data_IF_064881026859
#
_entry.id   IF_064881026859
#
_cell.length_a   1.000
_cell.length_b   1.000
_cell.length_c   1.000
_cell.angle_alpha   90.00
_cell.angle_beta   90.00
_cell.angle_gamma   90.00
#
_symmetry.space_group_name_H-M   'P 1'
#
loop_
_entity.id
_entity.type
_entity.pdbx_description
1 polymer ?
#
# COMPACT_ATOMS: atom_id res chain seq x y z
N UNK A 1 6.44 24.26 -49.08
CA UNK A 1 6.11 23.04 -49.11
C UNK A 1 6.14 22.56 -47.60
N UNK A 2 4.76 22.52 -46.92
CA UNK A 2 3.44 22.41 -47.29
C UNK A 2 2.79 23.27 -46.67
N UNK A 3 2.46 24.27 -47.45
CA UNK A 3 0.91 24.71 -47.54
C UNK A 3 0.43 23.75 -48.69
N UNK A 4 -0.37 23.19 -48.51
CA UNK A 4 -1.80 22.62 -49.35
C UNK A 4 -2.84 22.11 -48.59
N UNK A 5 -3.82 22.39 -48.33
CA UNK A 5 -4.70 21.55 -47.72
C UNK A 5 -5.93 22.63 -47.26
N UNK A 6 -6.33 23.42 -47.95
CA UNK A 6 -7.67 24.32 -47.80
C UNK A 6 -9.13 23.17 -48.26
N UNK A 7 -9.60 22.71 -46.90
CA UNK A 7 -11.01 22.16 -46.67
C UNK A 7 -11.89 23.63 -46.01
N UNK A 8 -12.89 23.99 -47.23
CA UNK A 8 -14.33 24.60 -46.55
C UNK A 8 -14.51 24.08 -45.86
N UNK A 9 -15.07 24.60 -43.99
CA UNK A 9 -15.80 24.21 -43.84
C UNK A 9 -17.10 24.75 -43.74
N UNK A 10 -18.02 24.32 -44.76
CA UNK A 10 -19.77 25.11 -44.24
C UNK A 10 -20.13 25.24 -42.95
N UNK A 11 -20.32 26.39 -42.38
CA UNK A 11 -21.00 26.45 -40.95
C UNK A 11 -22.32 25.69 -41.11
N UNK A 12 -22.85 25.04 -40.79
CA UNK A 12 -24.21 24.67 -40.74
C UNK A 12 -24.69 24.84 -39.58
N UNK A 13 -25.37 25.40 -39.36
CA UNK A 13 -26.29 26.10 -38.39
C UNK A 13 -27.31 24.89 -37.64
N UNK A 14 -26.73 23.37 -37.32
CA UNK A 14 -27.27 22.34 -37.10
C UNK A 14 -26.78 22.72 -35.14
N UNK A 15 -28.20 23.17 -34.70
CA UNK A 15 -28.56 23.20 -32.91
C UNK A 15 -28.11 21.96 -32.50
N UNK A 16 -26.69 21.82 -32.01
CA UNK A 16 -26.29 20.68 -30.99
C UNK A 16 -27.23 20.24 -30.01
N UNK A 17 -28.62 19.53 -29.82
CA UNK A 17 -29.07 18.94 -28.75
C UNK A 17 -28.15 18.56 -28.29
N UNK A 18 -28.26 19.14 -27.06
CA UNK A 18 -26.92 18.70 -26.33
C UNK A 18 -27.42 17.34 -25.45
N UNK A 19 -27.72 15.92 -25.99
CA UNK A 19 -27.97 15.18 -25.43
C UNK A 19 -27.88 14.89 -24.22
N UNK A 20 -28.46 15.14 -23.56
CA UNK A 20 -28.09 15.22 -21.68
C UNK A 20 -27.49 13.60 -21.43
N UNK A 21 -26.31 13.60 -21.46
CA UNK A 21 -25.97 12.05 -20.43
C UNK A 21 -26.28 11.76 -19.41
N UNK A 22 -27.32 10.78 -19.73
CA UNK A 22 -27.69 10.38 -18.61
C UNK A 22 -26.19 9.93 -17.59
N UNK A 23 -26.58 10.67 -16.35
CA UNK A 23 -25.34 11.10 -15.27
C UNK A 23 -24.84 9.93 -14.37
N UNK A 24 -25.50 8.10 -14.89
CA UNK A 24 -25.55 7.40 -14.11
C UNK A 24 -23.55 6.82 -13.51
N UNK A 25 -22.89 7.47 -14.37
CA UNK A 25 -21.45 7.47 -14.34
C UNK A 25 -21.10 8.23 -13.24
N UNK A 26 -21.41 9.38 -12.62
CA UNK A 26 -21.53 9.90 -11.46
C UNK A 26 -20.12 9.57 -10.89
N UNK A 27 -20.35 8.18 -10.44
CA UNK A 27 -19.03 8.10 -9.57
C UNK A 27 -17.78 7.28 -10.29
N UNK A 28 -17.49 7.14 -11.60
CA UNK A 28 -16.61 7.03 -12.32
C UNK A 28 -15.32 8.08 -12.87
N UNK A 29 -15.80 9.18 -12.14
CA UNK A 29 -14.40 10.57 -11.79
C UNK A 29 -14.55 11.00 -10.39
N UNK A 30 -15.60 10.99 -9.68
CA UNK A 30 -15.00 11.23 -8.26
C UNK A 30 -13.71 11.36 -8.02
N UNK A 31 -13.26 12.49 -7.37
CA UNK A 31 -11.97 12.88 -7.24
C UNK A 31 -11.44 12.24 -5.57
N UNK A 32 -12.36 11.36 -5.21
CA UNK A 32 -12.45 10.81 -3.62
C UNK A 32 -12.24 9.18 -3.99
N UNK A 33 -12.12 8.86 -5.16
CA UNK A 33 -11.72 7.32 -5.13
C UNK A 33 -10.29 7.08 -5.76
N UNK A 34 -9.77 6.21 -5.13
CA UNK A 34 -8.83 5.11 -5.71
C UNK A 34 -8.91 3.97 -6.47
N UNK A 35 -7.43 3.44 -6.40
CA UNK A 35 -7.75 2.13 -7.43
C UNK A 35 -9.24 1.74 -8.34
N UNK A 36 -8.78 2.84 -9.48
CA UNK A 36 -9.69 2.70 -10.54
C UNK A 36 -11.24 2.98 -9.93
N UNK A 37 -11.70 3.64 -9.22
CA UNK A 37 -13.04 4.09 -8.37
C UNK A 37 -13.35 2.72 -7.20
N UNK A 38 -12.69 1.59 -7.25
CA UNK A 38 -12.79 0.25 -5.77
C UNK A 38 -13.04 0.92 -4.59
N UNK A 39 -11.77 2.37 -4.14
CA UNK A 39 -12.11 2.61 -2.78
C UNK A 39 -12.39 3.86 -2.84
N UNK A 40 -12.77 4.45 -1.17
CA UNK A 40 -12.77 6.19 -0.90
C UNK A 40 -10.78 6.41 -0.81
N UNK A 41 -10.67 7.36 -0.71
CA UNK A 41 -9.32 7.71 -0.42
C UNK A 41 -9.06 7.77 1.32
N UNK A 42 -10.31 7.92 1.75
CA UNK A 42 -10.66 7.04 3.58
C UNK A 42 -10.23 5.93 4.00
N UNK A 43 -10.94 5.18 3.06
CA UNK A 43 -10.33 3.66 2.73
C UNK A 43 -8.52 3.33 2.40
N UNK A 44 -8.68 3.62 1.46
CA UNK A 44 -7.36 3.62 1.29
C UNK A 44 -5.87 4.00 1.83
N UNK A 45 -5.98 5.17 2.81
CA UNK A 45 -5.31 5.69 3.89
C UNK A 45 -5.03 4.05 5.07
N UNK A 46 -6.39 4.10 5.28
CA UNK A 46 -6.78 2.92 6.47
C UNK A 46 -6.07 1.32 6.30
N UNK A 47 -5.95 1.21 4.39
CA UNK A 47 -5.42 0.14 4.02
C UNK A 47 -3.99 0.32 3.92
N UNK A 48 -3.62 1.65 3.57
CA UNK A 48 -2.01 1.88 3.87
C UNK A 48 -1.56 1.49 5.33
N UNK A 49 -2.17 2.27 6.04
CA UNK A 49 -2.11 2.06 7.89
C UNK A 49 -2.23 0.63 8.24
N UNK A 50 -3.09 0.07 8.28
CA UNK A 50 -3.63 -1.18 8.06
C UNK A 50 -2.15 -2.12 7.83
N UNK A 51 -1.20 -2.45 6.28
CA UNK A 51 -0.48 -2.65 5.70
C UNK A 51 0.84 -1.87 7.00
N UNK A 52 1.09 -0.91 7.20
CA UNK A 52 2.00 -0.33 7.75
C UNK A 52 1.78 -1.02 9.32
N UNK A 53 1.22 -0.84 10.08
CA UNK A 53 0.88 -1.52 11.52
C UNK A 53 1.25 -3.20 11.40
N UNK A 54 0.85 -4.15 10.31
CA UNK A 54 1.07 -5.08 10.34
C UNK A 54 2.54 -5.44 10.16
N UNK A 55 3.34 -4.77 9.13
CA UNK A 55 4.72 -5.05 8.81
C UNK A 55 5.49 -4.49 9.97
N UNK A 56 4.81 -3.48 11.13
CA UNK A 56 6.27 -3.26 12.27
C UNK A 56 5.69 -4.05 12.99
N UNK A 57 4.41 -5.02 13.29
CA UNK A 57 4.43 -5.87 14.46
C UNK A 57 5.02 -7.47 13.74
N UNK A 58 5.11 -7.98 12.49
CA UNK A 58 6.08 -8.32 12.15
C UNK A 58 7.58 -8.13 12.10
N UNK A 59 8.36 -7.20 12.01
CA UNK A 59 9.29 -6.91 12.51
C UNK A 59 9.53 -6.94 13.97
N UNK A 60 8.79 -6.59 15.06
CA UNK A 60 8.87 -6.43 16.59
C UNK A 60 8.79 -7.99 16.95
N UNK A 61 7.67 -8.65 16.03
CA UNK A 61 7.66 -10.07 16.69
C UNK A 61 9.22 -10.87 16.15
N UNK A 62 9.58 -10.54 15.34
CA UNK A 62 11.17 -11.30 14.66
C UNK A 62 11.86 -10.67 15.64
N UNK A 63 11.96 -9.79 15.77
CA UNK A 63 12.93 -9.29 16.97
C UNK A 63 13.10 -10.03 18.79
N UNK A 64 11.52 -10.20 18.93
CA UNK A 64 10.68 -10.59 19.79
C UNK A 64 11.53 -12.42 20.35
N UNK A 65 10.69 -12.87 18.92
CA UNK A 65 11.67 -14.17 18.86
C UNK A 65 13.35 -14.51 18.81
N UNK A 66 14.09 -14.00 18.35
CA UNK A 66 15.40 -13.55 18.61
C UNK A 66 15.54 -13.57 19.93
N UNK A 67 15.22 -12.49 20.76
CA UNK A 67 15.43 -12.98 21.80
C UNK A 67 14.63 -13.45 22.76
N UNK A 68 13.94 -14.20 22.99
CA UNK A 68 13.68 -15.20 23.34
C UNK A 68 13.88 -16.32 23.31
N UNK A 69 14.30 -16.70 22.07
CA UNK A 69 14.57 -17.87 21.73
C UNK A 69 16.59 -18.16 21.85
N UNK A 70 16.94 -17.33 22.22
CA UNK A 70 18.55 -17.02 22.78
C UNK A 70 18.89 -17.04 21.12
N UNK A 71 18.95 -17.41 19.75
CA UNK A 71 18.84 -17.59 18.62
C UNK A 71 18.71 -17.32 17.23
N UNK A 72 19.43 -16.08 16.71
CA UNK A 72 18.61 -15.57 15.84
C UNK A 72 18.15 -15.93 14.75
N UNK A 73 16.65 -15.89 14.73
CA UNK A 73 15.88 -16.42 13.04
C UNK A 73 16.74 -15.91 12.15
N UNK A 74 16.81 -14.70 12.08
CA UNK A 74 17.87 -14.18 11.17
C UNK A 74 19.38 -13.33 11.42
N UNK A 75 20.28 -13.81 10.41
CA UNK A 75 21.55 -13.03 11.08
C UNK A 75 21.16 -12.10 9.73
N UNK A 76 21.20 -10.90 10.52
CA UNK A 76 20.94 -9.75 9.92
C UNK A 76 22.27 -9.10 9.19
N UNK A 77 23.49 -9.76 9.69
CA UNK A 77 24.68 -9.08 9.14
C UNK A 77 26.11 -9.45 9.75
N UNK A 78 27.44 -8.95 9.49
CA UNK A 78 28.46 -9.74 10.91
C UNK A 78 28.32 -9.53 11.98
N UNK A 79 28.91 -10.10 13.02
CA UNK A 79 28.37 -10.69 14.52
C UNK A 79 28.43 -9.16 14.96
N UNK A 80 29.39 -8.39 14.62
CA UNK A 80 29.69 -7.46 15.49
C UNK A 80 28.79 -6.32 15.37
N UNK A 81 27.40 -6.54 14.46
CA UNK A 81 26.79 -5.44 14.01
C UNK A 81 25.04 -5.78 14.22
N UNK A 82 25.25 -7.36 14.60
CA UNK A 82 24.41 -7.62 14.62
C UNK A 82 23.41 -7.28 15.29
N UNK A 83 23.48 -6.80 16.30
CA UNK A 83 22.70 -6.81 17.71
C UNK A 83 22.22 -5.43 17.27
N UNK A 84 23.15 -4.71 17.34
CA UNK A 84 22.69 -3.18 16.53
C UNK A 84 21.50 -3.12 15.24
N UNK A 85 21.53 -3.97 14.41
CA UNK A 85 20.61 -4.48 13.04
C UNK A 85 19.19 -4.65 13.86
N UNK A 86 19.72 -5.29 14.85
CA UNK A 86 18.36 -6.16 15.38
C UNK A 86 17.72 -4.83 16.32
N UNK A 87 17.95 -4.08 16.71
CA UNK A 87 17.50 -2.85 17.40
C UNK A 87 17.15 -2.05 16.68
N UNK A 88 17.89 -1.74 15.76
CA UNK A 88 17.43 -0.72 14.73
C UNK A 88 16.04 -1.27 14.03
N UNK A 89 15.98 -2.59 13.13
CA UNK A 89 14.80 -3.13 13.42
C UNK A 89 13.86 -3.08 13.71
N UNK A 90 13.52 -3.66 14.96
CA UNK A 90 12.88 -3.17 16.09
C UNK A 90 12.42 -1.92 16.37
N UNK A 91 13.14 -0.95 16.01
CA UNK A 91 13.00 0.65 16.63
C UNK A 91 12.02 0.85 15.19
N UNK A 92 12.65 0.21 14.12
CA UNK A 92 11.68 0.82 12.80
C UNK A 92 10.39 0.18 12.69
N UNK A 93 10.05 -1.28 13.54
CA UNK A 93 9.04 -1.60 13.17
C UNK A 93 8.51 -1.06 14.22
N UNK A 94 8.27 -0.49 15.43
CA UNK A 94 7.89 0.43 16.79
C UNK A 94 7.32 1.63 16.32
N UNK A 95 8.44 2.39 15.66
CA UNK A 95 8.02 3.59 14.50
C UNK A 95 6.79 3.28 13.52
N UNK A 96 7.10 2.04 12.85
CA UNK A 96 5.60 2.22 12.09
C UNK A 96 4.44 1.70 12.47
N UNK A 97 4.29 0.68 13.63
CA UNK A 97 3.28 0.41 14.17
C UNK A 97 2.58 2.06 15.03
N UNK A 98 3.33 3.07 15.34
CA UNK A 98 3.08 4.08 16.19
C UNK A 98 2.30 5.27 14.76
N UNK A 99 3.40 5.10 13.43
CA UNK A 99 2.55 5.37 12.32
C UNK A 99 1.52 4.80 11.45
N UNK A 100 1.25 3.68 11.47
CA UNK A 100 -0.02 3.01 11.17
C UNK A 100 -0.82 3.90 11.68
N UNK A 101 -0.41 3.96 13.43
CA UNK A 101 -1.98 4.39 14.27
C UNK A 101 -2.20 6.12 13.73
N UNK A 102 -1.17 6.61 13.92
CA UNK A 102 -1.40 8.08 13.19
C UNK A 102 -2.34 8.04 12.02
N UNK A 103 -1.68 7.75 10.78
CA UNK A 103 -2.44 7.63 9.54
C UNK A 103 -3.84 6.95 9.49
N UNK A 104 -4.23 5.76 10.64
CA UNK A 104 -5.29 5.41 10.93
C UNK A 104 -5.92 6.46 11.67
N UNK A 105 -5.61 7.88 12.71
CA UNK A 105 -6.33 8.53 13.49
C UNK A 105 -6.76 9.36 12.70
N UNK A 106 -5.66 9.67 11.19
CA UNK A 106 -5.88 10.92 10.45
C UNK A 106 -7.26 10.78 9.94
N UNK A 107 -7.62 9.48 9.58
CA UNK A 107 -9.24 9.34 8.88
C UNK A 107 -10.51 10.10 9.92
N UNK A 108 -9.89 9.63 11.17
CA UNK A 108 -11.30 10.04 11.83
C UNK A 108 -11.36 11.34 12.21
N UNK A 109 -10.37 12.18 12.20
CA UNK A 109 -10.31 13.49 12.65
C UNK A 109 -9.78 14.36 11.62
N UNK A 110 -9.43 14.39 10.31
CA UNK A 110 -9.32 14.80 9.22
C UNK A 110 -8.43 16.02 9.35
N UNK A 111 -7.21 15.97 10.03
CA UNK A 111 -6.43 17.02 11.05
C UNK A 111 -5.24 16.92 9.73
N UNK A 112 -4.87 17.92 8.72
CA UNK A 112 -3.46 17.58 7.75
C UNK A 112 -2.46 17.53 8.66
N UNK A 113 -2.45 17.76 10.21
CA UNK A 113 -0.83 17.72 10.56
C UNK A 113 -0.87 16.41 10.55
N UNK A 114 -1.67 15.23 10.97
CA UNK A 114 -1.49 13.92 10.41
C UNK A 114 -1.20 13.33 9.20
N UNK A 115 -1.96 13.83 8.28
CA UNK A 115 -1.71 13.44 6.65
C UNK A 115 -0.05 13.69 6.56
N UNK A 116 0.03 14.78 7.25
CA UNK A 116 1.68 15.16 6.69
C UNK A 116 2.45 14.70 7.71
N UNK A 117 2.51 14.43 8.45
CA UNK A 117 3.56 13.65 9.34
C UNK A 117 3.27 12.20 9.02
N UNK A 118 2.14 11.45 8.50
CA UNK A 118 2.54 9.74 7.66
C UNK A 118 2.90 9.82 6.61
N UNK A 119 2.93 10.99 5.60
CA UNK A 119 3.51 11.12 4.68
C UNK A 119 4.78 11.08 4.80
N UNK A 120 5.34 12.18 5.33
CA UNK A 120 6.73 11.69 5.79
C UNK A 120 7.57 10.34 6.17
N UNK A 121 6.82 10.25 7.54
CA UNK A 121 7.21 8.45 7.85
C UNK A 121 7.07 7.34 7.03
N UNK A 122 6.12 7.27 5.58
CA UNK A 122 6.53 6.65 4.77
C UNK A 122 7.34 6.80 4.03
N UNK A 123 8.07 7.99 3.86
CA UNK A 123 8.91 8.38 2.84
C UNK A 123 10.30 8.11 3.70
N UNK A 124 10.48 8.28 5.02
CA UNK A 124 11.51 7.79 6.05
C UNK A 124 11.59 5.84 5.52
N UNK A 125 10.57 5.27 5.93
CA UNK A 125 10.50 3.86 5.65
C UNK A 125 10.96 2.91 4.36
N UNK A 126 10.28 4.04 3.09
CA UNK A 126 11.06 3.31 2.01
C UNK A 126 12.62 3.82 2.12
N UNK A 127 12.76 4.88 2.43
CA UNK A 127 14.27 5.06 2.39
C UNK A 127 14.90 3.63 3.27
N UNK A 128 14.66 4.06 4.82
CA UNK A 128 14.97 2.37 5.80
C UNK A 128 14.60 1.52 4.56
N UNK A 129 14.14 0.78 3.87
CA UNK A 129 13.83 -0.66 2.95
C UNK A 129 15.16 -0.08 2.05
N UNK A 130 15.03 0.80 1.41
CA UNK A 130 16.38 0.57 0.44
C UNK A 130 17.66 0.57 0.77
N UNK A 131 17.91 1.36 1.82
CA UNK A 131 19.07 1.01 2.41
C UNK A 131 19.27 -0.45 3.27
N UNK A 132 18.50 -1.17 3.79
CA UNK A 132 18.11 -2.16 4.51
C UNK A 132 18.56 -3.36 2.91
N UNK A 133 17.57 -3.11 2.25
CA UNK A 133 18.04 -4.29 0.88
C UNK A 133 19.19 -4.09 0.46
N UNK A 134 20.03 -2.89 0.58
CA UNK A 134 21.41 -2.67 -0.18
C UNK A 134 22.64 -2.93 1.00
N UNK A 135 22.22 -2.87 2.36
CA UNK A 135 23.00 -3.44 3.51
C UNK A 135 23.24 -4.93 3.05
N UNK A 136 22.12 -5.69 3.32
CA UNK A 136 21.53 -7.20 3.25
C UNK A 136 22.08 -7.80 1.60
N UNK A 137 21.92 -6.96 1.01
CA UNK A 137 21.91 -7.37 -0.52
C UNK A 137 23.29 -7.55 -1.55
N UNK A 138 23.85 -6.88 -0.74
CA UNK A 138 25.55 -6.50 -0.86
C UNK A 138 26.31 -8.28 -0.49
N UNK A 139 26.73 -8.76 -1.43
CA UNK A 139 27.29 -9.84 -1.31
C UNK A 139 28.99 -9.46 -0.06
N UNK A 140 28.80 -10.44 1.04
CA UNK A 140 29.10 -10.02 1.96
C UNK A 140 30.75 -11.50 1.97
N UNK A 141 31.76 -10.40 1.15
CA UNK A 141 33.09 -11.55 1.30
C UNK A 141 32.96 -12.56 0.37
N UNK A 142 33.95 -13.11 0.08
CA UNK A 142 34.44 -14.55 -0.72
C UNK A 142 34.86 -15.10 0.36
N UNK A 143 34.49 -15.80 1.28
CA UNK A 143 35.27 -16.81 1.61
C UNK A 143 35.89 -17.70 0.36
N UNK A 144 37.23 -17.70 0.47
CA UNK A 144 37.86 -18.82 -0.43
C UNK A 144 37.73 -19.84 0.93
N UNK A 145 36.94 -20.72 0.18
CA UNK A 145 36.91 -21.65 0.46
C UNK A 145 38.25 -22.83 -0.20
N UNK A 146 39.35 -22.98 0.96
CA UNK A 146 40.89 -23.39 0.30
C UNK A 146 40.51 -24.85 0.50
N UNK A 147 39.71 -25.48 -0.69
CA UNK A 147 39.29 -27.05 -1.27
C UNK A 147 41.29 -27.45 -1.32
N UNK A 148 41.33 -28.73 -0.24
CA UNK A 148 42.56 -28.93 -0.58
C UNK A 148 42.36 -30.00 -2.03
N UNK A 149 43.19 -29.44 -3.03
CA UNK A 149 43.11 -30.65 -4.00
C UNK A 149 43.49 -31.42 -3.81
N UNK A 150 43.08 -32.75 -3.41
CA UNK A 150 43.65 -34.33 -3.60
C UNK A 150 42.58 -35.45 -3.81
N UNK A 151 42.20 -35.21 -5.20
CA UNK A 151 41.72 -36.87 -5.36
C UNK A 151 43.38 -37.79 -5.28
N UNK A 152 43.40 -38.87 -4.73
CA UNK A 152 44.50 -39.62 -4.99
C UNK A 152 45.59 -38.86 -4.27
N UNK A 153 46.10 -38.36 -3.37
CA UNK A 153 47.34 -39.48 -2.59
C UNK A 153 46.91 -38.73 -0.92
N UNK A 154 47.30 -39.68 -0.05
CA UNK A 154 47.58 -39.47 1.70
C UNK A 154 48.88 -39.10 1.81
N UNK A 155 49.07 -37.80 1.50
CA UNK A 155 50.68 -36.96 1.78
C UNK A 155 49.91 -35.70 2.47
N UNK A 156 49.01 -35.55 2.90
CA UNK A 156 48.27 -34.08 3.42
C UNK A 156 48.95 -33.49 5.27
N UNK A 157 50.07 -33.61 5.19
CA UNK A 157 50.76 -32.20 6.05
C UNK A 157 51.92 -31.73 5.65
N UNK A 158 52.52 -31.59 4.92
CA UNK A 158 53.17 -30.67 4.56
C UNK A 158 53.18 -28.94 4.16
N UNK A 159 53.22 -27.93 5.19
CA UNK A 159 53.46 -27.20 5.40
C UNK A 159 53.82 -25.87 4.17
N UNK A 160 52.76 -25.47 3.30
CA UNK A 160 53.36 -24.72 2.18
C UNK A 160 52.59 -24.76 0.90
N UNK A 161 51.82 -25.54 1.41
CA UNK A 161 51.28 -25.91 -0.69
C UNK A 161 50.30 -24.88 -0.99
N UNK A 162 50.59 -24.51 -2.28
CA UNK A 162 49.23 -23.16 -2.91
C UNK A 162 48.17 -23.76 -3.20
N UNK A 163 47.19 -23.01 -2.29
CA UNK A 163 45.68 -23.35 -2.09
C UNK A 163 45.54 -22.70 -3.31
N UNK A 164 44.40 -23.35 -4.63
CA UNK A 164 43.97 -22.51 -5.32
C UNK A 164 42.37 -22.19 -4.78
N UNK A 165 41.49 -20.92 -4.86
CA UNK A 165 40.57 -20.61 -4.07
C UNK A 165 39.29 -21.03 -5.74
N UNK A 166 39.10 -21.62 -4.93
CA UNK A 166 37.80 -22.59 -5.56
C UNK A 166 37.00 -21.63 -5.87
N UNK A 167 36.80 -20.66 -6.63
CA UNK A 167 36.00 -19.77 -6.78
C UNK A 167 34.68 -20.41 -7.41
N UNK A 168 33.44 -20.24 -6.88
CA UNK A 168 32.21 -21.07 -7.49
C UNK A 168 31.71 -20.16 -8.58
N UNK A 169 31.98 -20.71 -10.14
CA UNK A 169 32.11 -19.52 -11.24
C UNK A 169 30.68 -19.03 -11.26
N UNK A 170 29.51 -19.27 -10.64
CA UNK A 170 28.27 -18.19 -10.28
C UNK A 170 28.09 -17.25 -9.76
N UNK A 171 29.50 -17.57 -8.81
CA UNK A 171 29.30 -16.13 -7.70
C UNK A 171 31.21 -15.95 -7.33
N UNK A 172 31.61 -15.13 -9.11
CA UNK A 172 33.14 -14.56 -8.56
C UNK A 172 33.56 -13.54 -7.54
N UNK A 173 32.29 -13.13 -7.46
CA UNK A 173 32.31 -11.49 -5.77
C UNK A 173 32.11 -12.18 -4.71
N UNK A 174 31.78 -13.50 -4.81
CA UNK A 174 31.34 -14.03 -3.08
C UNK A 174 29.77 -14.78 -3.38
N UNK A 175 29.34 -15.37 -1.83
CA UNK A 175 27.85 -15.68 -1.92
C UNK A 175 27.77 -14.73 -1.41
N UNK A 176 26.28 -13.92 -1.60
CA UNK A 176 25.64 -13.12 -1.37
C UNK A 176 25.04 -13.81 0.17
N UNK A 177 24.97 -13.43 1.19
CA UNK A 177 24.53 -13.31 2.34
C UNK A 177 23.24 -14.18 2.79
N UNK A 178 22.38 -13.68 2.13
CA UNK A 178 20.77 -14.38 1.70
C UNK A 178 20.69 -15.55 1.40
N UNK A 179 22.08 -16.42 0.45
CA UNK A 179 21.91 -17.73 -0.14
C UNK A 179 22.87 -18.62 1.06
N UNK A 180 23.28 -18.53 2.10
CA UNK A 180 23.96 -18.82 3.26
C UNK A 180 22.84 -18.93 4.43
N UNK A 181 21.97 -17.94 4.70
CA UNK A 181 20.89 -17.32 5.65
C UNK A 181 19.84 -18.97 5.23
N UNK A 182 19.77 -18.64 4.05
CA UNK A 182 18.60 -19.86 3.58
C UNK A 182 19.04 -21.23 3.42
N UNK A 183 20.04 -21.60 3.72
CA UNK A 183 20.77 -22.79 4.13
C UNK A 183 20.63 -23.19 5.63
N UNK A 184 21.15 -22.60 5.99
CA UNK A 184 20.68 -22.25 7.37
C UNK A 184 19.31 -22.09 8.11
N UNK A 185 18.19 -21.59 7.72
CA UNK A 185 16.94 -21.88 7.34
C UNK A 185 16.36 -22.98 7.62
N UNK A 186 16.98 -23.65 6.19
CA UNK A 186 17.00 -24.94 6.16
C UNK A 186 17.51 -25.87 6.82
N UNK A 187 18.28 -25.81 7.73
CA UNK A 187 18.92 -26.62 9.15
C UNK A 187 18.02 -26.75 10.05
N UNK A 188 17.57 -25.41 10.40
CA UNK A 188 16.59 -25.04 11.51
C UNK A 188 15.22 -25.49 11.48
N UNK A 189 15.19 -25.48 10.25
CA UNK A 189 13.37 -25.74 10.09
C UNK A 189 13.32 -27.44 10.07
N UNK A 190 14.26 -28.35 9.56
CA UNK A 190 14.30 -29.63 9.67
C UNK A 190 14.43 -29.94 11.46
N UNK A 191 15.21 -29.29 11.76
CA UNK A 191 15.57 -29.88 13.05
C UNK A 191 14.33 -29.00 13.82
N UNK A 192 13.83 -28.20 14.07
CA UNK A 192 12.24 -27.41 14.38
C UNK A 192 11.16 -28.47 14.31
N UNK A 193 10.78 -28.81 13.35
CA UNK A 193 10.01 -29.78 13.23
C UNK A 193 10.32 -31.14 13.13
N UNK A 194 11.54 -31.84 13.72
CA UNK A 194 11.95 -32.76 14.48
C UNK A 194 12.03 -33.10 16.09
N UNK A 195 11.60 -31.63 16.38
CA UNK A 195 11.75 -31.44 17.85
C UNK A 195 10.17 -30.96 18.49
N UNK A 196 9.47 -30.52 17.73
CA UNK A 196 8.29 -29.33 18.25
C UNK A 196 6.76 -30.29 18.09
N UNK A 197 6.98 -31.76 17.01
CA UNK A 197 5.64 -31.42 16.39
C UNK A 197 5.25 -33.06 16.91
N UNK A 198 4.29 -32.87 18.16
CA UNK A 198 3.95 -34.29 18.50
C UNK A 198 2.74 -34.68 17.31
N UNK A 199 1.33 -34.24 16.56
CA UNK A 199 0.90 -34.60 15.85
C UNK A 199 1.93 -35.19 14.55
N UNK A 200 1.93 -36.57 14.13
CA UNK A 200 2.39 -36.99 12.96
C UNK A 200 1.85 -36.95 11.64
N UNK A 201 0.78 -36.43 11.80
CA UNK A 201 0.14 -36.24 10.03
C UNK A 201 0.54 -34.52 9.59
N UNK A 202 0.29 -33.70 10.58
CA UNK A 202 0.64 -32.55 10.48
C UNK A 202 2.16 -32.15 10.29
N UNK A 203 3.37 -33.06 10.89
CA UNK A 203 4.63 -33.19 10.92
C UNK A 203 5.09 -33.39 8.74
N UNK A 204 4.18 -34.91 8.97
CA UNK A 204 4.43 -35.02 7.45
C UNK A 204 3.74 -34.50 6.07
N UNK A 205 2.77 -33.61 6.69
CA UNK A 205 2.28 -32.90 5.40
C UNK A 205 3.40 -31.17 5.36
N UNK A 206 3.58 -30.96 6.19
CA UNK A 206 4.26 -29.80 6.69
C UNK A 206 5.71 -30.16 5.86
N UNK A 207 6.39 -31.51 6.28
CA UNK A 207 7.93 -31.81 5.38
C UNK A 207 7.41 -31.84 3.79
N UNK A 208 6.34 -32.33 3.57
CA UNK A 208 6.03 -32.81 2.29
C UNK A 208 6.18 -31.06 1.68
N UNK A 209 4.95 -30.41 1.92
CA UNK A 209 4.82 -29.14 1.47
C UNK A 209 6.54 -27.97 1.20
N UNK A 210 6.86 -28.31 2.54
CA UNK A 210 8.41 -27.55 2.57
C UNK A 210 9.32 -28.34 1.58
N UNK A 211 9.97 -29.29 2.01
CA UNK A 211 10.28 -30.04 0.92
C UNK A 211 9.98 -29.89 -0.87
N UNK A 212 8.85 -29.69 -1.36
CA UNK A 212 8.42 -29.28 -2.48
C UNK A 212 8.45 -28.01 -2.63
N UNK A 213 7.84 -27.28 -2.04
CA UNK A 213 8.33 -25.30 -2.17
C UNK A 213 10.28 -25.00 -1.74
N UNK A 214 10.83 -25.80 -1.17
CA UNK A 214 12.28 -25.56 -0.77
C UNK A 214 13.11 -26.35 -1.74
N UNK A 215 13.02 -27.52 -2.28
CA UNK A 215 13.75 -28.46 -2.73
C UNK A 215 14.03 -28.00 -4.13
N UNK A 216 12.85 -27.51 -4.91
CA UNK A 216 12.52 -27.87 -6.24
C UNK A 216 12.24 -25.94 -6.39
N UNK A 217 12.12 -24.95 -5.71
CA UNK A 217 11.77 -23.49 -6.21
C UNK A 217 12.91 -22.95 -5.53
N UNK A 218 13.71 -23.18 -4.87
CA UNK A 218 15.27 -22.00 -4.10
C UNK A 218 16.20 -22.09 -4.47
N UNK A 219 16.37 -22.10 -5.93
CA UNK A 219 18.42 -21.97 -5.96
C UNK A 219 18.41 -20.90 -5.44
N UNK A 220 19.86 -21.14 -5.62
CA UNK A 220 20.19 -20.29 -4.63
C UNK A 220 20.30 -18.17 -5.80
N UNK A 221 20.10 -18.64 -7.14
CA UNK A 221 19.97 -17.92 -8.35
C UNK A 221 18.19 -17.45 -8.51
N UNK A 222 16.98 -18.11 -7.70
CA UNK A 222 15.88 -17.73 -7.91
C UNK A 222 15.70 -17.02 -6.71
N UNK A 223 16.42 -17.62 -4.75
CA UNK A 223 16.51 -16.80 -3.73
C UNK A 223 17.07 -15.28 -4.08
N UNK A 224 17.89 -15.11 -4.87
CA UNK A 224 18.57 -13.71 -4.96
C UNK A 224 17.66 -12.81 -5.86
N UNK A 225 16.77 -13.79 -6.63
CA UNK A 225 15.71 -12.76 -7.84
C UNK A 225 14.52 -12.39 -7.14
N UNK A 226 14.12 -13.53 -5.93
CA UNK A 226 12.91 -13.21 -5.25
C UNK A 226 13.61 -12.17 -4.01
N UNK A 227 14.21 -11.99 -3.52
CA UNK A 227 14.72 -11.07 -2.25
C UNK A 227 14.84 -9.73 -3.42
N UNK A 228 15.19 -9.49 -4.59
CA UNK A 228 15.33 -8.19 -5.59
C UNK A 228 13.88 -7.85 -5.52
N UNK A 229 13.09 -8.91 -6.02
CA UNK A 229 11.87 -9.03 -6.53
C UNK A 229 11.01 -8.01 -5.55
N UNK A 230 10.80 -8.89 -4.46
CA UNK A 230 10.36 -8.59 -2.85
C UNK A 230 10.82 -7.24 -2.51
N UNK A 231 12.31 -6.92 -2.94
CA UNK A 231 12.61 -5.20 -2.59
C UNK A 231 11.55 -4.40 -3.78
N UNK A 232 11.93 -4.92 -4.85
CA UNK A 232 10.85 -3.82 -5.87
C UNK A 232 9.35 -3.69 -5.62
N UNK A 233 8.57 -5.03 -5.32
CA UNK A 233 7.46 -4.73 -4.98
C UNK A 233 7.14 -4.37 -3.33
N UNK A 234 7.99 -4.09 -2.44
CA UNK A 234 7.67 -3.55 -1.10
C UNK A 234 8.04 -1.77 -1.53
N UNK A 235 9.07 -1.47 -2.85
CA UNK A 235 9.22 0.14 -2.58
C UNK A 235 7.89 0.69 -3.72
N UNK A 236 7.79 -0.48 -4.57
CA UNK A 236 6.02 -0.15 -5.14
C UNK A 236 4.98 0.57 -4.33
N UNK A 237 4.55 -0.68 -3.09
CA UNK A 237 3.56 -0.55 -2.43
C UNK A 237 3.98 1.01 -1.33
N UNK A 238 5.36 1.12 -1.03
CA UNK A 238 5.57 2.17 -0.42
C UNK A 238 5.52 3.38 -0.99
N UNK A 239 5.77 3.21 -2.05
CA UNK A 239 5.11 4.71 -3.14
C UNK A 239 4.12 4.63 -3.51
N UNK A 240 3.12 3.72 -3.80
CA UNK A 240 1.24 3.87 -3.80
C UNK A 240 1.73 4.58 -1.97
N UNK A 241 1.61 3.86 -1.05
CA UNK A 241 1.19 4.87 0.48
C UNK A 241 1.60 5.96 0.42
N UNK A 242 2.32 6.50 0.09
CA UNK A 242 3.15 7.72 -0.35
C UNK A 242 2.29 8.85 -0.97
N UNK A 243 1.62 7.95 -2.22
CA UNK A 243 0.90 8.80 -3.36
C UNK A 243 -0.26 8.84 -2.56
N UNK A 244 -1.43 8.04 -2.18
CA UNK A 244 -2.57 7.73 -1.76
C UNK A 244 -2.35 8.85 -0.19
N UNK A 245 -1.69 8.71 0.51
CA UNK A 245 -1.07 9.83 1.94
C UNK A 245 -1.13 11.21 1.30
N UNK A 246 -0.48 11.35 0.15
CA UNK A 246 0.14 12.95 -0.63
C UNK A 246 -1.79 13.10 -0.88
N UNK A 247 -2.38 12.71 -1.79
CA UNK A 247 -3.46 12.49 -2.54
C UNK A 247 -4.52 12.96 -1.29
N UNK A 248 -4.54 12.22 -0.21
CA UNK A 248 -5.59 12.74 1.29
C UNK A 248 -4.79 13.98 1.70
N UNK A 249 -4.16 13.91 1.78
CA UNK A 249 -3.53 15.55 2.08
C UNK A 249 -4.33 16.62 1.21
N UNK A 250 -4.12 16.18 0.08
CA UNK A 250 -4.49 17.40 -0.43
C UNK A 250 -6.14 17.23 -0.55
N UNK A 251 -6.73 16.48 -0.51
CA UNK A 251 -8.28 16.52 -0.71
C UNK A 251 -8.35 17.51 0.87
N UNK A 252 -7.50 17.41 2.52
CA UNK A 252 -7.81 17.00 3.24
C UNK A 252 -7.85 18.92 3.42
N UNK A 253 -7.19 19.64 2.87
CA UNK A 253 -6.45 20.94 2.71
C UNK A 253 -7.28 21.56 2.11
N UNK A 254 -8.49 21.32 1.15
CA UNK A 254 -9.32 21.34 0.39
C UNK A 254 -10.49 21.03 1.38
N UNK A 255 -10.82 20.95 2.16
CA UNK A 255 -11.63 20.81 3.13
C UNK A 255 -12.67 19.75 2.68
N UNK A 256 -12.40 18.74 1.92
CA UNK A 256 -12.87 17.11 2.03
C UNK A 256 -12.51 16.23 2.85
N UNK A 257 -13.11 15.10 3.30
CA UNK A 257 -13.25 14.40 4.36
C UNK A 257 -12.45 13.03 3.71
N UNK A 258 -12.27 13.13 2.72
CA UNK A 258 -11.72 11.81 1.83
C UNK A 258 -12.77 11.03 1.49
N UNK A 259 -14.05 11.44 2.00
CA UNK A 259 -15.10 10.77 1.08
C UNK A 259 -15.54 11.56 0.38
N UNK A 260 -15.86 12.67 0.61
CA UNK A 260 -16.26 13.35 -0.52
C UNK A 260 -15.39 15.09 -0.67
N UNK A 261 -15.56 15.51 -1.39
CA UNK A 261 -14.87 16.58 -2.21
C UNK A 261 -15.84 18.19 -2.47
N UNK A 262 -15.34 19.13 -2.21
CA UNK A 262 -16.04 19.99 -2.61
C UNK A 262 -15.66 20.64 -3.77
N UNK A 263 -15.77 20.55 -5.07
CA UNK A 263 -15.38 21.32 -6.29
C UNK A 263 -14.94 19.73 -7.18
N UNK A 264 -14.85 20.41 -8.83
CA UNK A 264 -13.77 19.02 -9.16
C UNK A 264 -12.50 18.89 -9.31
N UNK A 265 -11.86 17.90 -9.74
CA UNK A 265 -10.63 17.47 -9.41
C UNK A 265 -9.79 17.94 -10.09
N UNK A 266 -9.70 18.75 -10.88
CA UNK A 266 -8.97 20.07 -11.82
C UNK A 266 -8.69 21.23 -10.76
N UNK A 267 -8.92 20.98 -10.00
CA UNK A 267 -9.52 21.94 -8.91
C UNK A 267 -8.32 21.93 -7.63
N UNK A 268 -7.66 20.03 -7.22
CA UNK A 268 -6.55 20.23 -6.60
C UNK A 268 -5.30 20.48 -7.05
N UNK A 269 -4.78 20.56 -8.42
CA UNK A 269 -3.69 21.17 -8.75
C UNK A 269 -2.97 22.68 -8.89
N UNK A 270 -4.76 23.51 -8.48
CA UNK A 270 -4.56 25.07 -8.70
C UNK A 270 -3.43 24.95 -7.31
N UNK A 271 -3.07 26.02 -7.32
CA UNK A 271 -2.44 26.73 -5.65
C UNK A 271 -3.45 27.32 -4.71
N UNK A 272 -3.23 27.34 -3.53
CA UNK A 272 -3.96 27.71 -2.99
C UNK A 272 -4.60 29.06 -2.93
N UNK A 273 -3.80 29.80 -3.44
CA UNK A 273 -3.84 30.78 -3.38
C UNK A 273 -4.85 31.33 -4.74
N UNK A 274 -5.36 30.88 -5.60
CA UNK A 274 -5.96 30.77 -7.02
C UNK A 274 -7.38 30.47 -6.50
N UNK A 275 -7.92 29.36 -5.35
CA UNK A 275 -9.17 29.28 -5.49
C UNK A 275 -9.70 29.65 -4.99
N UNK A 276 -10.28 30.13 -5.91
CA UNK A 276 -11.99 30.98 -5.21
C UNK A 276 -12.31 30.46 -4.23
N UNK A 277 -12.49 31.54 -3.43
CA UNK A 277 -12.83 31.23 -1.40
C UNK A 277 -14.01 29.95 -2.07
N UNK A 278 -13.69 28.91 -1.00
CA UNK A 278 -14.26 27.64 -0.46
C UNK A 278 -15.71 28.19 -0.52
N UNK A 279 -15.89 29.61 0.33
CA UNK A 279 -17.10 30.26 0.63
C UNK A 279 -18.22 30.44 -0.86
N UNK A 280 -17.03 30.83 -2.21
CA UNK A 280 -18.11 30.94 -3.65
C UNK A 280 -18.24 29.43 -3.64
N UNK A 281 -17.26 28.50 -4.06
CA UNK A 281 -17.82 27.47 -4.23
C UNK A 281 -19.12 26.31 -3.60
N UNK A 282 -19.07 27.01 -2.26
CA UNK A 282 -19.96 26.20 -1.25
C UNK A 282 -21.59 27.29 -1.85
N UNK A 283 -20.93 28.55 -2.13
CA UNK A 283 -22.19 29.45 -2.02
C UNK A 283 -23.06 29.08 -3.78
N UNK A 284 -21.91 29.11 -4.53
CA UNK A 284 -22.48 28.46 -6.25
C UNK A 284 -23.22 27.04 -5.92
N UNK A 285 -22.39 25.94 -4.99
CA UNK A 285 -23.48 24.74 -4.86
C UNK A 285 -24.72 24.66 -4.56
N UNK A 286 -24.50 25.49 -3.19
CA UNK A 286 -25.80 26.07 -2.57
C UNK A 286 -27.18 26.27 -3.33
N UNK A 287 -26.39 27.91 -4.64
CA UNK A 287 -27.35 28.29 -5.61
C UNK A 287 -27.57 27.40 -6.70
N UNK A 288 -26.71 26.54 -6.86
CA UNK A 288 -27.17 25.31 -8.27
C UNK A 288 -28.16 24.66 -7.26
N UNK A 289 -27.72 23.81 -6.15
CA UNK A 289 -28.66 23.21 -5.56
C UNK A 289 -30.32 23.39 -5.56
N UNK A 290 -30.35 24.61 -5.12
CA UNK A 290 -31.50 26.23 -5.04
C UNK A 290 -32.34 26.09 -6.07
N UNK A 291 -31.31 26.39 -6.94
CA UNK A 291 -32.21 26.25 -8.46
C UNK A 291 -32.66 25.03 -8.78
N UNK A 292 -32.39 24.11 -8.64
CA UNK A 292 -32.46 22.86 -9.15
C UNK A 292 -33.88 22.22 -8.00
N UNK A 293 -33.92 23.15 -7.00
CA UNK A 293 -35.04 22.80 -6.22
C UNK A 293 -36.04 23.27 -6.14
N UNK A 294 -35.87 24.90 -6.45
CA UNK A 294 -36.81 26.08 -6.84
C UNK A 294 -37.38 26.10 -8.32
N UNK A 295 -38.28 24.79 -8.68
CA UNK A 295 -38.94 24.71 -9.50
C UNK A 295 -39.70 25.70 -10.23
N UNK A 296 -40.33 26.83 -9.16
CA UNK A 296 -41.40 27.85 -9.37
C UNK A 296 -41.06 29.20 -9.90
N UNK A 297 -39.38 29.06 -9.21
CA UNK A 297 -38.30 30.19 -9.31
C UNK A 297 -38.89 31.15 -8.39
N UNK A 298 -39.31 31.19 -7.66
CA UNK A 298 -40.08 31.79 -6.92
C UNK A 298 -38.73 32.54 -5.68
N UNK A 299 -37.62 31.73 -5.55
CA UNK A 299 -36.60 32.30 -4.78
C UNK A 299 -36.64 32.13 -3.52
N UNK A 300 -37.55 31.33 -3.44
CA UNK A 300 -38.18 30.01 -2.08
C UNK A 300 -38.00 28.90 -2.32
N UNK A 301 -38.01 27.94 -1.37
CA UNK A 301 -38.06 26.76 -1.19
C UNK A 301 -39.47 26.29 -0.06
N UNK A 302 -40.33 25.68 -1.24
CA UNK A 302 -41.54 25.36 -0.71
C UNK A 302 -41.43 23.62 -0.05
N UNK A 303 -42.07 23.50 1.01
CA UNK A 303 -42.07 21.96 1.22
C UNK A 303 -42.50 20.96 0.77
N UNK A 304 -43.07 21.25 -0.32
CA UNK A 304 -43.39 20.78 -2.03
C UNK A 304 -41.94 20.52 -2.71
N UNK A 305 -41.81 21.25 -3.09
CA UNK A 305 -40.37 21.26 -3.79
C UNK A 305 -38.80 20.49 -2.89
N UNK A 306 -38.96 20.32 -1.65
CA UNK A 306 -37.70 19.78 -1.09
C UNK A 306 -38.27 18.23 -1.24
N UNK A 307 -39.72 18.25 -0.78
CA UNK A 307 -39.96 16.56 -1.05
C UNK A 307 -39.70 16.03 -2.63
N UNK A 308 -40.18 16.88 -3.39
CA UNK A 308 -40.45 16.22 -5.06
C UNK A 308 -38.28 16.24 -5.11
N UNK A 309 -37.55 17.34 -4.76
CA UNK A 309 -36.08 16.74 -4.84
C UNK A 309 -35.81 15.55 -4.19
N UNK A 310 -36.06 15.47 -3.29
CA UNK A 310 -36.26 13.81 -1.99
C UNK A 310 -36.29 12.70 -2.73
N UNK A 311 -37.63 12.69 -3.35
CA UNK A 311 -37.83 11.48 -4.12
C UNK A 311 -37.59 11.33 -5.26
N UNK A 312 -37.20 12.68 -5.61
CA UNK A 312 -36.45 12.18 -7.47
C UNK A 312 -34.63 11.83 -6.80
N UNK A 313 -34.34 12.41 -5.90
CA UNK A 313 -32.56 12.28 -5.74
C UNK A 313 -32.53 11.23 -4.97
N UNK A 314 -33.52 10.62 -4.17
CA UNK A 314 -33.15 9.01 -3.44
C UNK A 314 -33.70 8.13 -3.96
N UNK A 315 -32.89 6.93 -4.32
CA UNK A 315 -33.55 5.67 -4.64
C UNK A 315 -33.88 5.11 -3.52
N UNK A 316 -33.55 5.60 -2.17
CA UNK A 316 -33.95 4.72 -1.09
C UNK A 316 -35.52 5.65 -0.17
N UNK A 317 -36.08 6.43 -0.76
CA UNK A 317 -37.27 7.57 -0.45
C UNK A 317 -38.20 6.90 -1.73
N UNK A 318 -37.76 6.52 -2.53
CA UNK A 318 -39.19 5.42 -3.63
C UNK A 318 -40.18 5.04 -2.79
N UNK A 319 -40.21 4.93 -1.20
CA UNK A 319 -41.26 3.94 -0.42
C UNK A 319 -41.74 4.48 0.39
N UNK A 320 -41.31 5.98 0.81
CA UNK A 320 -41.67 6.82 2.39
C UNK A 320 -43.47 7.20 1.79
N UNK A 321 -43.73 7.17 0.78
CA UNK A 321 -44.94 8.12 -0.13
C UNK A 321 -45.72 6.77 0.31
N UNK A 322 -46.05 6.04 0.66
CA UNK A 322 -46.98 4.88 1.31
C UNK A 322 -46.62 4.64 2.48
N UNK A 323 -47.03 5.61 3.42
CA UNK A 323 -47.16 5.58 4.69
C UNK A 323 -48.63 5.62 4.32
N UNK A 324 -49.52 3.92 5.40
CA UNK A 324 -50.70 3.85 5.03
C UNK A 324 -51.44 5.31 6.22
N UNK A 325 -52.43 5.43 5.73
CA UNK A 325 -53.32 6.72 5.75
C UNK A 325 -53.97 6.46 7.21
N UNK A 326 -53.69 7.12 8.36
CA UNK A 326 -54.06 6.76 9.73
C UNK A 326 -55.51 6.41 9.93
N UNK A 327 -55.60 5.15 10.10
CA UNK A 327 -57.30 4.38 10.15
C UNK A 327 -58.39 5.02 10.67
N UNK A 328 -59.30 5.92 9.85
CA UNK A 328 -59.60 6.97 10.73
C UNK A 328 -60.74 6.27 11.56
N UNK A 329 -60.66 5.34 11.84
CA UNK A 329 -61.63 3.98 12.59
C UNK A 329 -60.90 4.39 14.05
N UNK A 330 -60.01 4.70 14.65
CA UNK A 330 -59.54 5.25 15.58
C UNK A 330 -60.14 6.46 16.60
N UNK A 331 -60.82 7.02 15.90
CA UNK A 331 -61.69 8.54 16.47
C UNK A 331 -62.72 8.16 16.97
N UNK A 332 -63.47 6.72 17.86
CA UNK A 332 -64.66 6.70 18.25
C UNK A 332 -64.22 6.08 19.74
N UNK A 333 -63.28 6.26 20.20
CA UNK A 333 -63.13 5.67 21.93
C UNK A 333 -62.30 7.11 22.46
#
# INVERSE_FOLDING_TARGET
LMQVLGVGAKAGAGGFGMRRRDSTTIFEQTPTTICCGLFTLRVGVRIASTLTIAEGLCQLYVHLADVFSGEPVFRWGPERYEQQLQAASALTGAVAIFCGLLGWRSTWTCRPIHARVFRRIQGCLMLWAVLWFLFVGVPVKVEHVDVPLFEELPLSLLPGQPTRPVIDPEWPSGKPTVCQDIADIKGRLVQSLNKNMKHRFLRTGLRRLYTVLLKNVLTCKQTVRLFWGWCAALLVLRGYCIYVAGFFLKVVLRGGDGVMMIGPLADLDKPFTETTSSLLLIREQVRTAFEQMDTDGDGRLSLEELIQYLEGSSHRYKGLSSCPEPDSRAKAL
#
